data_IF_244586927634
#
_entry.id   IF_244586927634
#
_cell.length_a   1.000
_cell.length_b   1.000
_cell.length_c   1.000
_cell.angle_alpha   90.00
_cell.angle_beta   90.00
_cell.angle_gamma   90.00
#
_symmetry.space_group_name_H-M   'P 1'
#
loop_
_entity.id
_entity.type
_entity.pdbx_description
1 polymer ?
#
# COMPACT_ATOMS: atom_id res chain seq x y z
N UNK A 1 -13.52 5.39 17.29
CA UNK A 1 -13.73 4.30 16.33
C UNK A 1 -12.54 2.71 16.33
N UNK A 2 -13.25 1.75 16.18
CA UNK A 2 -12.23 0.98 15.77
C UNK A 2 -11.62 -0.02 14.54
N UNK A 3 -10.44 0.50 14.32
CA UNK A 3 -9.77 0.19 13.30
C UNK A 3 -9.55 -1.44 12.73
N UNK A 4 -9.94 -1.97 11.95
CA UNK A 4 -9.57 -3.43 11.61
C UNK A 4 -8.83 -3.58 10.23
N UNK A 5 -7.70 -4.42 10.45
CA UNK A 5 -6.82 -4.69 9.53
C UNK A 5 -7.28 -5.80 8.64
N UNK A 6 -7.34 -6.67 7.59
CA UNK A 6 -7.55 -7.19 6.84
C UNK A 6 -6.25 -7.75 5.69
N UNK A 7 -5.62 -8.94 5.90
CA UNK A 7 -4.52 -9.64 4.82
C UNK A 7 -5.60 -10.44 3.83
N UNK A 8 -4.75 -10.56 3.11
CA UNK A 8 -5.57 -10.80 1.59
C UNK A 8 -4.51 -12.03 0.84
N UNK A 9 -5.01 -13.47 1.15
CA UNK A 9 -4.31 -14.04 0.06
C UNK A 9 -4.44 -14.29 -1.34
N UNK A 10 -5.76 -14.04 -1.69
CA UNK A 10 -6.57 -13.89 -2.91
C UNK A 10 -6.35 -12.26 -3.61
N UNK A 11 -5.99 -11.99 -4.86
CA UNK A 11 -5.96 -10.90 -5.63
C UNK A 11 -7.49 -10.49 -5.60
N UNK A 12 -8.01 -11.18 -6.01
CA UNK A 12 -9.17 -11.04 -6.44
C UNK A 12 -10.11 -10.77 -5.47
N UNK A 13 -10.28 -11.00 -3.95
CA UNK A 13 -10.99 -10.87 -3.08
C UNK A 13 -10.60 -9.45 -2.56
N UNK A 14 -8.64 -9.05 -2.32
CA UNK A 14 -8.29 -8.21 -1.94
C UNK A 14 -9.00 -7.01 -2.90
N UNK A 15 -8.70 -6.89 -4.33
CA UNK A 15 -9.52 -5.76 -5.64
C UNK A 15 -10.67 -5.71 -5.23
N UNK A 16 -11.64 -7.01 -5.50
CA UNK A 16 -12.95 -6.37 -4.73
C UNK A 16 -13.46 -5.84 -3.55
N UNK A 17 -12.46 -6.13 -2.68
CA UNK A 17 -13.04 -4.83 -1.47
C UNK A 17 -12.26 -3.16 -1.33
N UNK A 18 -11.41 -3.29 -2.11
CA UNK A 18 -10.89 -2.09 -2.10
C UNK A 18 -11.50 -1.13 -3.54
N UNK A 19 -11.90 -1.70 -4.59
CA UNK A 19 -11.76 -1.29 -5.75
C UNK A 19 -12.85 0.32 -5.82
N UNK A 20 -13.94 0.57 -4.89
CA UNK A 20 -14.59 0.98 -5.04
C UNK A 20 -13.75 2.58 -4.29
N UNK A 21 -13.24 2.54 -3.05
CA UNK A 21 -12.25 2.96 -2.28
C UNK A 21 -11.13 3.60 -3.19
N UNK A 22 -10.91 2.94 -4.18
CA UNK A 22 -9.50 3.38 -4.83
C UNK A 22 -10.01 4.38 -6.35
N UNK A 23 -11.23 4.05 -6.31
CA UNK A 23 -11.63 4.66 -7.86
C UNK A 23 -12.47 6.07 -7.38
N UNK A 24 -12.31 6.04 -5.54
CA UNK A 24 -13.43 7.39 -5.57
C UNK A 24 -11.80 8.19 -6.27
N UNK A 25 -10.91 7.98 -6.15
CA UNK A 25 -9.62 8.78 -6.71
C UNK A 25 -8.48 8.14 -7.52
N UNK A 26 -9.27 7.71 -8.71
CA UNK A 26 -8.43 6.94 -9.12
C UNK A 26 -7.25 7.39 -10.21
N UNK A 27 -7.10 8.67 -10.26
CA UNK A 27 -5.90 9.67 -10.52
C UNK A 27 -4.39 9.19 -9.83
N UNK A 28 -5.18 9.70 -8.30
CA UNK A 28 -4.12 9.58 -7.25
C UNK A 28 -3.78 7.94 -7.40
N UNK A 29 -4.87 6.99 -7.57
CA UNK A 29 -4.75 5.43 -7.18
C UNK A 29 -4.23 4.78 -7.90
N UNK A 30 -3.89 5.28 -9.35
CA UNK A 30 -3.77 4.84 -10.86
C UNK A 30 -2.15 3.86 -10.48
N UNK A 31 -1.68 3.63 -9.16
CA UNK A 31 -0.44 2.46 -9.70
C UNK A 31 -1.03 1.46 -8.60
N UNK A 32 -1.71 1.81 -7.31
CA UNK A 32 -2.18 0.77 -6.89
C UNK A 32 -3.12 -0.26 -8.05
N UNK A 33 -4.59 0.47 -8.23
CA UNK A 33 -5.32 -0.04 -8.91
C UNK A 33 -4.89 -0.63 -10.33
N UNK A 34 -3.98 -0.44 -10.77
CA UNK A 34 -3.16 -1.11 -11.95
C UNK A 34 -2.62 -2.29 -11.50
N UNK A 35 -1.63 -2.23 -10.84
CA UNK A 35 -0.99 -3.69 -9.88
C UNK A 35 -2.18 -4.48 -9.41
N UNK A 36 -3.05 -3.92 -8.56
CA UNK A 36 -4.54 -4.85 -8.22
C UNK A 36 -5.31 -5.62 -9.30
N UNK A 37 -5.48 -4.63 -10.37
CA UNK A 37 -6.18 -4.87 -11.12
C UNK A 37 -5.44 -6.43 -11.83
N UNK A 38 -4.34 -5.98 -12.15
CA UNK A 38 -3.13 -6.96 -13.03
C UNK A 38 -2.91 -8.26 -11.81
N UNK A 39 -2.70 -8.09 -10.85
CA UNK A 39 -3.02 -9.39 -10.05
C UNK A 39 -4.34 -9.99 -10.10
N UNK A 40 -5.08 -9.19 -9.73
CA UNK A 40 -6.65 -10.49 -10.25
C UNK A 40 -6.60 -10.99 -11.64
N UNK A 41 -6.29 -10.38 -12.56
CA UNK A 41 -6.24 -10.88 -13.69
C UNK A 41 -4.99 -12.02 -14.08
N UNK A 42 -4.01 -12.01 -13.33
CA UNK A 42 -2.85 -12.79 -13.70
C UNK A 42 -2.09 -12.91 -12.60
N UNK A 43 -2.66 -13.79 -11.57
CA UNK A 43 -2.23 -13.88 -10.19
C UNK A 43 -0.38 -14.51 -10.48
N UNK A 44 -0.75 -15.65 -11.81
CA UNK A 44 0.83 -16.36 -12.02
C UNK A 44 1.97 -15.71 -11.93
N UNK A 45 1.97 -14.39 -12.69
CA UNK A 45 2.88 -13.55 -13.00
C UNK A 45 3.55 -13.01 -11.69
N UNK A 46 3.06 -13.00 -10.29
CA UNK A 46 4.10 -13.01 -9.41
C UNK A 46 5.22 -13.89 -8.87
N UNK A 47 6.13 -13.80 -8.90
CA UNK A 47 7.19 -14.90 -8.74
C UNK A 47 7.01 -15.10 -7.26
N UNK A 48 6.72 -13.93 -6.09
CA UNK A 48 6.28 -14.22 -4.52
C UNK A 48 5.11 -13.71 -4.31
N UNK A 49 4.26 -14.77 -3.61
CA UNK A 49 3.04 -14.16 -3.02
C UNK A 49 3.15 -12.63 -2.75
N UNK A 50 2.26 -11.94 -3.32
CA UNK A 50 2.03 -10.47 -2.94
C UNK A 50 1.96 -10.09 -1.90
N UNK A 51 1.86 -9.15 -0.60
CA UNK A 51 1.39 -8.62 0.14
C UNK A 51 0.14 -7.74 -0.04
N UNK A 52 -1.09 -8.14 0.57
CA UNK A 52 -2.02 -7.55 0.02
C UNK A 52 -3.12 -6.95 1.29
N UNK A 53 -3.24 -5.85 2.04
CA UNK A 53 -4.05 -5.53 2.88
C UNK A 53 -4.76 -4.36 2.87
N UNK A 54 -5.90 -3.71 3.58
CA UNK A 54 -7.33 -3.08 3.70
C UNK A 54 -7.19 -2.84 5.43
N UNK A 55 -7.13 -1.46 5.52
CA UNK A 55 -7.28 -1.25 6.78
C UNK A 55 -8.56 -0.26 6.76
N UNK A 56 -9.68 -0.57 7.34
CA UNK A 56 -11.16 -0.50 7.77
C UNK A 56 -11.47 0.46 8.76
N UNK A 57 -12.26 1.14 8.51
CA UNK A 57 -13.17 2.27 9.75
C UNK A 57 -14.35 1.78 9.73
N UNK A 58 -15.19 1.46 10.38
CA UNK A 58 -16.56 1.55 10.36
C UNK A 58 -17.42 0.75 9.19
N UNK A 59 -16.21 -0.52 9.10
CA UNK A 59 -16.66 -1.28 7.51
C UNK A 59 -16.19 -0.20 6.02
N UNK A 60 -16.08 0.70 6.42
CA UNK A 60 -14.85 1.49 5.43
C UNK A 60 -13.95 1.97 5.26
N UNK A 61 -13.05 1.35 3.80
CA UNK A 61 -11.65 1.46 3.50
C UNK A 61 -11.34 2.42 3.81
N UNK A 62 -10.34 2.67 4.30
CA UNK A 62 -9.90 3.98 4.60
C UNK A 62 -7.97 4.30 4.18
N UNK A 63 -7.57 2.92 4.65
CA UNK A 63 -6.13 2.51 3.60
C UNK A 63 -5.86 1.13 3.17
N UNK A 64 -5.77 1.01 1.33
CA UNK A 64 -5.36 0.20 1.16
C UNK A 64 -3.37 0.00 1.13
N UNK A 65 -3.07 -1.46 0.62
CA UNK A 65 -1.52 -1.28 0.37
C UNK A 65 -1.27 -2.72 0.17
N UNK A 66 -0.39 -2.55 -1.22
CA UNK A 66 0.26 -3.32 -1.98
C UNK A 66 1.13 -3.56 -1.86
N UNK A 67 2.24 -4.66 -2.03
CA UNK A 67 3.73 -5.18 -2.03
C UNK A 67 3.65 -6.21 -3.14
N UNK A 68 4.35 -6.08 -4.15
CA UNK A 68 4.89 -7.01 -5.05
C UNK A 68 6.70 -7.09 -5.36
N UNK A 69 6.87 -8.15 -3.93
CA UNK A 69 8.49 -8.25 -4.19
C UNK A 69 8.91 -8.33 -4.92
N UNK A 70 10.54 -8.00 -5.07
CA UNK A 70 11.55 -7.15 -4.54
C UNK A 70 10.63 -5.50 -4.34
N UNK A 71 9.45 -5.51 -4.97
CA UNK A 71 9.20 -3.85 -4.91
C UNK A 71 8.51 -3.91 -3.91
N UNK A 72 9.35 -1.74 -3.49
CA UNK A 72 8.54 -1.40 -2.43
C UNK A 72 7.03 -1.47 -2.36
N UNK A 73 6.57 -1.61 -0.85
CA UNK A 73 5.49 -1.11 -0.69
C UNK A 73 4.40 -0.07 -0.99
N UNK A 74 2.92 -0.09 -1.83
CA UNK A 74 2.50 1.07 -2.36
C UNK A 74 1.42 1.20 -1.25
N UNK A 75 1.00 2.19 -0.97
CA UNK A 75 0.06 2.92 -0.13
C UNK A 75 -1.17 3.62 -1.30
N UNK A 76 -2.72 3.41 -0.85
CA UNK A 76 -3.28 4.27 -1.13
C UNK A 76 -3.11 5.57 -0.05
N UNK A 77 -4.14 6.89 -0.87
CA UNK A 77 -4.31 8.15 -0.12
C UNK A 77 -4.85 7.35 1.78
N UNK A 78 -4.77 8.07 2.03
CA UNK A 78 -4.77 8.23 3.34
C UNK A 78 -4.73 9.24 4.71
N UNK A 79 -5.94 9.28 5.30
CA UNK A 79 -6.13 11.02 6.40
C UNK A 79 -5.82 10.63 7.42
N UNK A 80 -5.67 9.30 8.22
CA UNK A 80 -5.88 8.40 9.44
C UNK A 80 -4.71 8.16 9.59
N UNK A 81 -3.35 8.89 10.25
CA UNK A 81 -2.32 8.11 11.39
C UNK A 81 -2.44 6.51 12.13
N UNK A 82 -3.70 6.67 12.58
CA UNK A 82 -3.57 5.22 13.47
C UNK A 82 -3.71 4.27 12.22
N UNK A 83 -4.28 4.46 11.23
CA UNK A 83 -4.46 3.23 9.76
C UNK A 83 -2.86 3.12 9.47
N UNK A 84 -2.22 4.29 9.21
CA UNK A 84 -0.71 4.14 8.83
C UNK A 84 -0.39 3.37 9.88
N UNK A 85 -0.42 3.24 11.89
CA UNK A 85 0.26 2.28 12.34
C UNK A 85 0.03 0.97 12.75
N UNK A 86 -1.54 1.33 12.51
CA UNK A 86 -1.75 -0.48 12.25
C UNK A 86 -1.29 -1.14 11.06
N UNK A 87 -1.09 -0.77 9.60
CA UNK A 87 -0.44 -1.44 8.84
C UNK A 87 0.45 -1.62 9.14
N UNK A 88 1.79 -0.39 9.60
CA UNK A 88 3.26 -0.82 9.80
C UNK A 88 3.19 -1.76 10.74
N UNK A 89 2.53 -2.00 11.77
CA UNK A 89 2.44 -3.13 12.71
C UNK A 89 2.36 -4.59 12.04
N UNK A 90 1.25 -4.70 11.23
CA UNK A 90 1.14 -5.72 10.76
C UNK A 90 1.60 -6.03 9.76
N UNK A 91 2.22 -4.94 9.28
CA UNK A 91 3.30 -5.76 7.95
C UNK A 91 4.75 -6.01 8.31
N UNK A 92 5.21 -5.78 9.24
CA UNK A 92 6.15 -5.81 10.28
C UNK A 92 6.45 -7.65 10.24
N UNK A 93 5.39 -8.19 10.62
CA UNK A 93 4.87 -9.37 10.86
C UNK A 93 5.16 -10.18 9.64
N UNK A 94 5.04 -10.10 8.42
CA UNK A 94 5.19 -10.44 6.95
C UNK A 94 6.59 -9.89 6.21
N UNK A 95 6.83 -8.79 6.29
CA UNK A 95 8.16 -8.43 5.66
C UNK A 95 9.15 -6.95 6.81
N UNK A 96 9.88 -8.08 7.67
CA UNK A 96 10.66 -7.45 7.93
C UNK A 96 11.62 -6.35 7.87
N UNK A 97 11.76 -6.46 6.74
CA UNK A 97 12.97 -6.31 5.66
C UNK A 97 12.72 -5.29 4.72
N UNK A 98 11.61 -4.72 5.02
CA UNK A 98 10.83 -3.84 3.97
C UNK A 98 11.48 -3.30 3.07
N UNK A 99 12.02 -3.17 1.73
CA UNK A 99 12.74 -2.46 1.10
C UNK A 99 12.74 -1.28 0.67
N UNK A 100 11.28 -1.01 0.75
CA UNK A 100 10.28 0.65 0.34
C UNK A 100 9.41 0.99 0.53
N UNK A 101 8.99 2.08 0.49
CA UNK A 101 7.23 2.80 0.03
C UNK A 101 7.59 3.58 -1.00
N UNK A 102 6.30 3.80 -1.36
CA UNK A 102 6.11 4.51 -2.44
C UNK A 102 4.63 4.74 -2.21
N UNK A 103 4.28 6.21 -2.34
CA UNK A 103 3.14 6.68 -2.48
C UNK A 103 2.76 8.06 -2.64
N UNK A 104 1.81 8.96 -2.16
CA UNK A 104 2.47 10.32 -2.49
C UNK A 104 3.04 10.85 -1.20
N UNK A 105 4.08 11.82 -1.38
CA UNK A 105 5.57 12.47 -0.77
C UNK A 105 4.97 12.32 1.05
N UNK A 106 3.86 13.04 1.28
CA UNK A 106 3.56 13.52 2.58
C UNK A 106 3.34 11.81 3.39
N UNK A 107 2.25 11.19 2.42
CA UNK A 107 2.22 9.87 3.26
C UNK A 107 3.02 8.82 3.30
N UNK A 108 3.88 8.57 2.25
CA UNK A 108 5.16 7.87 2.55
C UNK A 108 5.72 8.34 3.56
N UNK A 109 6.38 9.32 3.70
CA UNK A 109 7.05 9.77 4.73
C UNK A 109 6.51 9.95 5.94
N UNK A 110 5.31 9.38 6.18
CA UNK A 110 4.57 9.31 7.38
C UNK A 110 4.43 7.93 7.39
N UNK A 111 4.73 7.36 6.88
CA UNK A 111 4.00 5.75 6.99
C UNK A 111 5.95 5.50 7.00
N UNK A 112 6.91 5.88 6.79
CA UNK A 112 8.26 5.66 6.96
C UNK A 112 8.82 6.24 8.49
N UNK A 113 8.53 7.47 9.10
CA UNK A 113 8.65 7.56 10.22
C UNK A 113 8.02 6.92 11.16
N UNK A 114 6.61 5.54 11.02
CA UNK A 114 6.15 5.19 11.89
C UNK A 114 6.84 3.92 11.47
N UNK A 115 7.42 3.77 10.51
CA UNK A 115 8.22 2.50 10.58
C UNK A 115 9.46 2.34 11.17
N UNK A 116 9.86 3.80 10.97
CA UNK A 116 11.45 3.54 11.55
C UNK A 116 11.36 3.28 13.49
N UNK A 117 10.21 4.28 13.65
CA UNK A 117 10.40 3.98 15.24
C UNK A 117 9.49 2.68 15.61
N UNK A 118 9.01 2.22 14.94
CA UNK A 118 8.84 0.55 15.25
C UNK A 118 9.73 -0.11 15.09
N UNK A 119 11.11 -0.18 14.54
CA UNK A 119 12.16 -1.00 13.49
C UNK A 119 12.85 -1.07 14.08
N UNK A 120 13.34 0.31 14.09
CA UNK A 120 14.83 0.47 14.63
C UNK A 120 15.72 0.99 13.03
N UNK A 121 15.24 0.52 12.48
CA UNK A 121 15.83 0.36 10.88
C UNK A 121 15.35 1.99 10.34
N UNK A 122 16.55 2.78 10.16
CA UNK A 122 16.53 3.77 9.68
C UNK A 122 15.79 3.85 7.64
N UNK A 123 15.22 4.26 7.40
CA UNK A 123 14.37 4.88 5.93
C UNK A 123 15.57 5.75 5.57
N UNK A 124 15.62 5.77 4.54
CA UNK A 124 16.14 7.22 3.46
C UNK A 124 15.00 7.17 2.54
N UNK A 125 15.23 8.44 2.53
CA UNK A 125 13.95 8.49 1.69
C UNK A 125 14.25 8.96 0.02
N UNK A 126 14.10 7.48 -0.66
CA UNK A 126 14.44 7.72 -1.96
C UNK A 126 13.67 7.77 -3.20
N UNK A 127 13.49 9.30 -3.17
CA UNK A 127 12.68 9.90 -4.41
C UNK A 127 12.83 9.83 -5.70
N UNK A 128 12.26 8.66 -6.13
CA UNK A 128 12.13 8.74 -8.04
C UNK A 128 11.30 9.69 -8.33
N UNK A 129 11.74 10.75 -9.03
CA UNK A 129 10.87 11.33 -9.34
C UNK A 129 10.97 10.73 -10.70
N UNK A 130 10.04 10.25 -11.78
CA UNK A 130 9.79 10.24 -13.37
C UNK A 130 8.54 10.21 -13.38
N UNK A 131 7.87 12.06 -13.38
CA UNK A 131 6.96 12.26 -14.43
C UNK A 131 7.85 13.06 -15.64
N UNK A 132 7.39 11.94 -16.64
CA UNK A 132 7.99 12.67 -17.80
C UNK A 132 6.51 13.02 -18.89
N UNK A 133 6.71 14.79 -18.37
CA UNK A 133 5.37 15.56 -19.06
C UNK A 133 6.06 15.41 -20.69
N UNK A 134 5.68 14.62 -21.96
CA UNK A 134 5.82 14.77 -23.06
C UNK A 134 4.76 15.85 -23.64
N UNK A 135 5.71 16.98 -23.35
CA UNK A 135 4.85 18.18 -24.13
C UNK A 135 4.86 18.37 -25.58
N UNK A 136 3.34 17.73 -26.51
CA UNK A 136 3.49 18.03 -27.89
C UNK A 136 3.12 19.74 -28.25
#
# INVERSE_FOLDING_TARGET
MALLITHYADPGAFYARVEDFLMAHEIEHNLILSLARGLKLHPERSEQPPYLAAVESDGAVVLAALMTSPRGLILSRCADDAALEVLARHLRNFHPDLPAVQGANPLAAAFAERWMLLTGVWAEVYMQQRFYQLTG
#
